data_IF_881142776775
#
_entry.id   IF_881142776775
#
_cell.length_a   1.000
_cell.length_b   1.000
_cell.length_c   1.000
_cell.angle_alpha   90.00
_cell.angle_beta   90.00
_cell.angle_gamma   90.00
#
_symmetry.space_group_name_H-M   'P 1'
#
loop_
_entity.id
_entity.type
_entity.pdbx_description
1 polymer ?
#
# COMPACT_ATOMS: atom_id res chain seq x y z
N UNK A 1 13.81 -34.16 -6.85
CA UNK A 1 13.35 -34.11 -7.90
C UNK A 1 12.01 -32.74 -8.08
N UNK A 2 12.95 -31.95 -8.36
CA UNK A 2 13.05 -30.24 -8.40
C UNK A 2 12.07 -29.97 -9.19
N UNK A 3 11.33 -28.86 -9.56
CA UNK A 3 10.16 -28.18 -10.40
C UNK A 3 10.84 -27.30 -11.42
N UNK A 4 10.92 -27.08 -11.98
CA UNK A 4 11.72 -26.33 -13.29
C UNK A 4 11.33 -25.15 -13.07
N UNK A 5 12.59 -23.98 -13.62
CA UNK A 5 12.66 -22.81 -13.20
C UNK A 5 12.05 -21.66 -14.47
N UNK A 6 11.03 -22.13 -15.01
CA UNK A 6 10.50 -21.86 -16.64
C UNK A 6 9.45 -20.55 -16.48
N UNK A 7 8.95 -20.54 -14.53
CA UNK A 7 7.83 -19.21 -14.83
C UNK A 7 8.51 -17.66 -14.25
N UNK A 8 9.79 -17.61 -14.15
CA UNK A 8 10.46 -16.84 -13.54
C UNK A 8 10.64 -15.30 -14.77
N UNK A 9 10.19 -15.52 -15.92
CA UNK A 9 9.86 -14.57 -16.68
C UNK A 9 8.77 -14.42 -17.35
N UNK A 10 7.92 -13.41 -16.76
CA UNK A 10 7.02 -12.80 -17.48
C UNK A 10 6.82 -11.06 -16.87
N UNK A 11 7.63 -9.87 -18.05
CA UNK A 11 7.54 -9.16 -17.42
C UNK A 11 6.22 -8.41 -16.87
N UNK A 12 6.73 -6.88 -16.02
CA UNK A 12 5.45 -6.25 -15.00
C UNK A 12 5.16 -7.31 -14.16
N UNK A 13 5.85 -6.80 -12.86
CA UNK A 13 5.05 -7.06 -11.29
C UNK A 13 5.96 -6.24 -10.26
N UNK A 14 5.05 -5.33 -10.07
CA UNK A 14 5.29 -4.75 -8.89
C UNK A 14 4.54 -6.01 -7.57
N UNK A 15 5.50 -6.30 -6.83
CA UNK A 15 6.09 -7.24 -5.87
C UNK A 15 5.13 -7.32 -4.97
N UNK A 16 3.62 -7.01 -5.05
CA UNK A 16 2.55 -7.64 -3.70
C UNK A 16 2.98 -8.75 -3.22
N UNK A 17 4.06 -8.34 -1.87
CA UNK A 17 4.30 -9.16 -0.87
C UNK A 17 4.16 -9.62 0.13
N UNK A 18 2.46 -10.91 0.10
CA UNK A 18 2.18 -10.86 1.70
C UNK A 18 2.54 -11.28 2.33
N UNK A 19 3.36 -10.75 3.65
CA UNK A 19 4.57 -11.45 4.46
C UNK A 19 3.46 -11.98 5.68
N UNK A 20 2.81 -12.87 6.00
CA UNK A 20 1.86 -13.46 6.81
C UNK A 20 3.16 -13.86 7.99
N UNK A 21 2.73 -13.06 8.93
CA UNK A 21 3.81 -12.95 9.88
C UNK A 21 3.88 -14.61 10.69
N UNK A 22 3.09 -15.15 10.44
CA UNK A 22 2.38 -16.44 11.40
C UNK A 22 1.85 -17.77 10.06
N UNK A 23 2.63 -18.79 9.71
CA UNK A 23 2.62 -19.68 9.20
C UNK A 23 1.23 -20.49 8.69
N UNK A 24 0.27 -20.19 9.52
CA UNK A 24 -1.45 -20.33 9.11
C UNK A 24 -2.48 -19.81 7.84
N UNK A 25 -3.07 -20.34 7.43
CA UNK A 25 -4.09 -19.77 6.75
C UNK A 25 -4.84 -18.30 7.46
N UNK A 26 -4.23 -17.18 6.93
CA UNK A 26 -4.81 -15.47 7.24
C UNK A 26 -6.11 -14.99 6.57
N UNK A 27 -6.84 -15.63 7.22
CA UNK A 27 -8.37 -14.84 7.27
C UNK A 27 -8.45 -13.12 6.37
N UNK A 28 -9.24 -12.63 5.98
CA UNK A 28 -9.52 -11.00 5.49
C UNK A 28 -9.67 -10.37 6.68
N UNK A 29 -10.24 -11.15 8.01
CA UNK A 29 -11.16 -10.57 9.25
C UNK A 29 -9.94 -10.69 10.21
N UNK A 30 -8.40 -10.58 9.86
CA UNK A 30 -7.26 -10.93 10.69
C UNK A 30 -6.87 -9.42 10.30
N UNK A 31 -7.04 -8.92 9.35
CA UNK A 31 -6.32 -7.94 8.64
C UNK A 31 -6.80 -6.19 9.40
N UNK A 32 -5.72 -5.99 10.86
CA UNK A 32 -6.54 -4.76 11.00
C UNK A 32 -5.58 -3.70 10.29
N UNK A 33 -4.61 -4.16 9.54
CA UNK A 33 -3.63 -2.78 9.14
C UNK A 33 -2.74 -3.44 7.48
N UNK A 34 -2.91 -2.41 7.09
CA UNK A 34 -2.03 -2.64 5.83
C UNK A 34 -1.04 -1.27 5.83
N UNK A 35 0.53 -1.59 5.68
CA UNK A 35 1.15 -0.52 5.40
C UNK A 35 1.53 -0.72 3.71
N UNK A 36 1.51 0.49 3.12
CA UNK A 36 1.33 0.67 1.52
C UNK A 36 2.94 1.64 1.90
N UNK A 37 4.08 1.18 0.61
CA UNK A 37 5.53 1.86 0.76
C UNK A 37 5.48 2.39 -0.64
N UNK A 38 5.41 3.75 -0.63
CA UNK A 38 5.57 4.40 -1.41
C UNK A 38 4.29 5.32 -1.64
N UNK A 39 4.23 6.81 -2.03
CA UNK A 39 3.23 7.22 -2.10
C UNK A 39 2.44 7.98 -3.79
N UNK A 40 3.87 7.52 -4.65
CA UNK A 40 3.43 7.43 -5.96
C UNK A 40 2.37 6.92 -6.21
N UNK A 41 1.95 7.59 -7.97
CA UNK A 41 0.80 6.74 -8.90
C UNK A 41 0.36 5.42 -8.06
N UNK A 42 0.88 4.22 -8.10
CA UNK A 42 0.56 3.37 -7.84
C UNK A 42 0.54 3.01 -6.22
N UNK A 43 1.64 3.39 -5.44
CA UNK A 43 0.75 3.22 -3.97
C UNK A 43 -0.43 4.16 -3.33
N UNK A 44 -0.85 5.09 -4.16
CA UNK A 44 -1.64 5.97 -3.71
C UNK A 44 -3.03 4.87 -4.25
N UNK A 45 -3.12 4.39 -6.07
CA UNK A 45 -4.31 3.49 -5.79
C UNK A 45 -4.39 2.58 -5.10
N UNK A 46 -3.37 1.60 -4.54
CA UNK A 46 -3.60 0.21 -4.22
C UNK A 46 -4.34 1.38 -2.19
N UNK A 47 -3.40 2.22 -1.85
CA UNK A 47 -4.01 2.63 -0.47
C UNK A 47 -5.41 3.06 -0.78
N UNK A 48 -5.54 3.32 -1.72
CA UNK A 48 -7.25 3.88 -1.33
C UNK A 48 -8.25 2.61 -1.70
N UNK A 49 -7.67 1.68 -2.82
CA UNK A 49 -8.25 0.64 -3.18
C UNK A 49 -8.62 -0.37 -1.71
N UNK A 50 -7.36 -0.35 -0.69
CA UNK A 50 -8.08 -0.98 0.49
C UNK A 50 -8.83 -0.21 1.54
N UNK A 51 -8.50 0.88 1.46
CA UNK A 51 -9.47 2.08 2.12
C UNK A 51 -10.70 2.05 1.68
N UNK A 52 -11.04 2.02 0.59
CA UNK A 52 -12.19 1.59 0.19
C UNK A 52 -13.29 0.04 0.46
N UNK A 53 -11.86 -1.19 0.39
CA UNK A 53 -12.73 -2.19 0.95
C UNK A 53 -12.39 -2.27 2.36
N UNK A 54 -12.49 -1.32 3.25
CA UNK A 54 -12.87 -1.01 4.32
C UNK A 54 -11.52 -1.44 5.21
N UNK A 55 -10.33 -1.50 5.17
CA UNK A 55 -9.22 -1.87 5.66
C UNK A 55 -8.64 -0.50 6.03
N UNK A 56 -8.20 -0.39 6.93
CA UNK A 56 -7.32 0.82 7.77
C UNK A 56 -5.61 0.12 7.09
N UNK A 57 -5.36 1.36 6.05
CA UNK A 57 -4.03 1.84 5.91
C UNK A 57 -3.13 2.69 6.29
N UNK A 58 -1.98 2.70 6.26
CA UNK A 58 -0.55 3.51 6.51
C UNK A 58 -0.18 3.76 4.86
N UNK A 59 0.15 4.84 4.51
CA UNK A 59 0.54 5.16 3.53
C UNK A 59 2.03 5.99 3.57
N UNK A 60 3.17 5.48 3.66
CA UNK A 60 4.07 6.06 4.01
C UNK A 60 5.29 6.32 2.27
N UNK A 61 5.80 7.51 2.58
CA UNK A 61 6.83 7.54 1.56
C UNK A 61 8.04 8.14 2.30
N UNK A 62 9.36 8.55 1.57
CA UNK A 62 10.62 9.06 2.43
C UNK A 62 10.68 10.61 3.18
N UNK A 63 9.62 11.34 2.49
CA UNK A 63 9.08 12.74 2.47
C UNK A 63 7.97 13.11 2.85
N UNK A 64 7.95 13.84 3.78
CA UNK A 64 6.29 14.22 3.81
C UNK A 64 6.04 14.96 2.77
N UNK A 65 5.98 15.36 1.83
CA UNK A 65 5.59 16.10 0.12
C UNK A 65 5.21 14.83 -0.37
N UNK A 66 6.11 13.93 -0.50
CA UNK A 66 5.71 12.70 -1.51
C UNK A 66 4.48 12.06 -0.99
N UNK A 67 4.26 11.81 0.59
CA UNK A 67 2.84 11.26 1.42
C UNK A 67 1.84 12.53 0.95
N UNK A 68 1.84 13.53 1.03
CA UNK A 68 1.13 14.63 0.45
C UNK A 68 0.41 14.57 -0.95
N UNK A 69 1.62 14.39 -1.84
CA UNK A 69 1.36 13.74 -3.25
C UNK A 69 0.56 12.78 -3.33
N UNK A 70 0.66 11.70 -2.20
CA UNK A 70 -0.32 10.74 -2.82
C UNK A 70 -1.75 10.74 -2.21
N UNK A 71 -1.73 11.63 -0.97
CA UNK A 71 -3.29 11.77 -1.01
C UNK A 71 -3.83 12.74 -2.16
N UNK A 72 -3.42 14.17 -2.46
CA UNK A 72 -3.59 14.52 -3.49
C UNK A 72 -4.35 13.79 -4.86
N UNK A 73 -3.12 12.66 -5.43
CA UNK A 73 -3.08 11.82 -5.70
C UNK A 73 -4.86 10.73 -5.76
N UNK A 74 -5.10 10.70 -4.68
CA UNK A 74 -6.19 9.80 -4.32
C UNK A 74 -7.60 11.05 -4.30
N UNK A 75 -7.36 12.30 -3.41
CA UNK A 75 -8.94 12.99 -3.47
C UNK A 75 -9.32 14.11 -4.94
N UNK A 76 -7.76 13.79 -5.65
CA UNK A 76 -8.44 14.52 -6.95
C UNK A 76 -9.68 13.69 -7.94
N UNK A 77 -8.88 12.33 -8.21
CA UNK A 77 -10.17 11.74 -8.63
C UNK A 77 -11.35 11.15 -7.98
N UNK A 78 -11.66 10.99 -6.72
CA UNK A 78 -12.63 10.87 -5.89
C UNK A 78 -13.76 11.99 -6.14
N UNK A 79 -12.94 13.44 -5.71
CA UNK A 79 -13.95 14.78 -5.67
C UNK A 79 -14.32 14.30 -7.20
N UNK A 80 -13.84 14.33 -8.45
CA UNK A 80 -14.53 14.13 -9.69
C UNK A 80 -15.30 13.43 -9.76
N UNK A 81 -15.33 12.26 -8.88
CA UNK A 81 -16.53 11.01 -9.16
C UNK A 81 -18.10 11.91 -7.74
N UNK A 82 -17.35 12.81 -7.22
CA UNK A 82 -18.61 13.56 -6.24
C UNK A 82 -18.99 14.15 -7.23
N UNK A 83 -18.54 15.07 -8.14
CA UNK A 83 -19.08 16.36 -9.29
C UNK A 83 -19.63 15.54 -10.09
N UNK A 84 -19.61 13.96 -10.00
CA UNK A 84 -20.69 13.55 -11.64
C UNK A 84 -21.39 13.08 -10.82
N UNK A 85 -22.01 13.11 -9.27
CA UNK A 85 -22.84 12.05 -8.97
C UNK A 85 -22.68 10.60 -9.05
N UNK A 86 -21.15 10.09 -9.10
CA UNK A 86 -20.92 8.52 -8.97
C UNK A 86 -20.47 7.94 -7.51
N UNK A 87 -20.69 9.30 -6.36
CA UNK A 87 -19.81 8.82 -5.05
C UNK A 87 -20.88 9.96 -4.39
N UNK A 88 -20.84 10.47 -2.93
CA UNK A 88 -21.09 10.94 -2.11
C UNK A 88 -19.97 11.60 -1.43
N UNK A 89 -20.32 12.57 -1.06
CA UNK A 89 -18.86 13.11 -0.28
C UNK A 89 -18.60 12.24 1.31
N UNK A 90 -19.80 11.90 1.56
CA UNK A 90 -19.65 10.87 3.11
C UNK A 90 -18.56 9.52 2.69
N UNK A 91 -18.84 9.20 1.43
CA UNK A 91 -18.36 7.84 0.83
C UNK A 91 -16.62 7.97 0.95
N UNK A 92 -16.58 9.58 0.06
CA UNK A 92 -15.21 9.88 0.31
C UNK A 92 -14.58 9.98 1.76
N UNK A 93 -15.56 10.22 2.40
CA UNK A 93 -14.49 10.91 3.49
C UNK A 93 -14.27 9.37 4.68
N UNK A 94 -14.98 8.55 4.46
CA UNK A 94 -15.09 7.35 4.60
C UNK A 94 -14.15 6.01 4.13
N UNK A 95 -13.32 6.68 3.03
CA UNK A 95 -12.26 6.03 2.81
C UNK A 95 -11.18 6.76 3.41
N UNK A 96 -11.05 8.32 2.99
CA UNK A 96 -9.80 8.89 3.44
C UNK A 96 -9.50 8.69 5.46
N UNK A 97 -10.44 8.76 5.92
CA UNK A 97 -10.43 8.39 7.69
C UNK A 97 -9.75 7.02 7.54
N UNK A 98 -9.56 6.33 6.98
CA UNK A 98 -8.95 4.87 6.82
C UNK A 98 -7.61 4.86 6.40
N UNK A 99 -6.80 6.00 5.65
CA UNK A 99 -5.76 6.52 5.43
C UNK A 99 -4.94 7.34 5.89
N UNK A 100 -3.84 6.54 6.80
CA UNK A 100 -2.79 7.45 7.44
C UNK A 100 -1.69 8.02 6.76
N UNK A 101 -0.66 8.99 6.48
CA UNK A 101 0.05 9.38 6.01
C UNK A 101 1.30 8.73 7.06
N UNK A 102 2.75 8.83 6.59
CA UNK A 102 3.87 8.23 7.76
C UNK A 102 4.97 8.68 6.79
N UNK A 103 6.16 9.31 7.66
CA UNK A 103 7.58 9.23 6.94
C UNK A 103 8.36 7.92 7.41
N UNK A 104 8.26 7.99 8.87
CA UNK A 104 8.92 6.70 9.19
C UNK A 104 8.76 5.48 9.35
N UNK A 105 9.52 4.92 8.52
CA UNK A 105 9.38 3.43 8.39
C UNK A 105 8.98 2.17 9.33
N UNK A 106 10.11 2.20 10.66
CA UNK A 106 8.67 1.29 11.83
C UNK A 106 7.29 1.85 12.11
N UNK A 107 7.41 3.02 12.14
CA UNK A 107 5.92 3.36 12.61
C UNK A 107 5.04 3.17 11.62
N UNK A 108 5.62 3.01 10.23
CA UNK A 108 4.43 2.79 8.86
C UNK A 108 4.02 1.16 9.02
N UNK A 109 5.05 0.26 9.36
CA UNK A 109 4.79 -1.35 9.62
C UNK A 109 4.36 -2.06 11.05
N UNK A 110 4.22 -0.78 12.26
CA UNK A 110 3.95 -1.53 13.60
C UNK A 110 2.70 -1.75 13.05
N UNK A 111 2.57 -2.98 13.16
CA UNK A 111 1.39 -3.79 13.68
C UNK A 111 0.70 -3.91 12.86
N UNK A 112 1.22 -3.74 11.10
CA UNK A 112 0.74 -4.26 10.13
C UNK A 112 0.82 -5.84 9.87
N UNK A 113 -0.48 -6.69 9.27
CA UNK A 113 -0.43 -7.44 9.01
C UNK A 113 0.16 -7.93 7.31
N UNK A 114 -0.42 -7.02 6.56
CA UNK A 114 0.08 -6.56 4.88
C UNK A 114 0.85 -5.60 4.76
N UNK A 115 2.08 -5.56 4.09
CA UNK A 115 3.12 -5.16 3.74
C UNK A 115 3.59 -4.95 2.34
N UNK A 116 2.69 -3.93 1.24
CA UNK A 116 2.71 -3.68 0.04
C UNK A 116 3.66 -2.76 -0.46
N UNK A 117 5.08 -3.58 -0.71
CA UNK A 117 5.61 -2.03 -1.56
C UNK A 117 5.55 -1.98 -3.31
N UNK A 118 5.30 -0.16 -2.87
CA UNK A 118 5.18 -0.03 -4.21
C UNK A 118 6.15 1.23 -4.49
N UNK A 119 7.22 1.12 -4.09
CA UNK A 119 9.00 2.34 -4.53
C UNK A 119 9.17 1.95 -6.08
N UNK A 120 10.18 2.60 -6.37
CA UNK A 120 11.26 2.42 -7.55
C UNK A 120 11.55 1.50 -8.03
N UNK A 121 11.57 0.67 -9.38
CA UNK A 121 12.01 -0.01 -9.86
C UNK A 121 13.66 -0.54 -9.67
N UNK A 122 14.08 -0.32 -8.81
CA UNK A 122 15.34 0.09 -8.59
C UNK A 122 16.26 -1.59 -7.67
N UNK A 123 16.99 -2.16 -8.07
CA UNK A 123 17.40 -3.09 -7.18
C UNK A 123 18.11 -2.54 -6.12
N UNK A 124 18.91 -1.16 -5.74
CA UNK A 124 19.20 -1.12 -4.65
C UNK A 124 18.56 -0.46 -3.47
N UNK A 125 17.15 0.24 -4.24
CA UNK A 125 16.40 0.92 -3.55
C UNK A 125 15.11 -0.46 -2.82
N UNK A 126 15.49 -1.22 -3.63
CA UNK A 126 14.90 -2.66 -3.01
C UNK A 126 15.30 -2.96 -1.81
N UNK A 127 16.57 -3.73 -1.59
CA UNK A 127 17.30 -3.99 -1.14
C UNK A 127 17.44 -3.40 0.33
N UNK A 128 17.83 -1.57 0.56
CA UNK A 128 17.85 -1.02 1.37
C UNK A 128 16.52 -0.96 2.29
N UNK A 129 15.39 -0.99 1.46
CA UNK A 129 13.98 -1.24 1.84
C UNK A 129 14.02 -1.94 3.26
N UNK A 130 14.17 -3.73 2.28
CA UNK A 130 14.01 -4.88 2.82
C UNK A 130 15.00 -5.12 4.50
N UNK A 131 16.34 -4.65 3.72
CA UNK A 131 16.90 -4.53 5.19
C UNK A 131 16.91 -3.90 6.37
N UNK A 132 16.13 -2.65 6.03
CA UNK A 132 14.73 -1.89 7.22
C UNK A 132 13.53 -2.32 7.70
N UNK A 133 12.90 -3.72 7.09
CA UNK A 133 12.27 -4.14 7.56
C UNK A 133 12.35 -5.31 7.77
N UNK A 134 13.28 -5.82 7.93
CA UNK A 134 14.09 -7.23 8.49
C UNK A 134 14.48 -6.70 9.93
N UNK A 135 14.39 -5.34 10.18
CA UNK A 135 15.02 -5.06 11.88
C UNK A 135 13.37 -4.90 12.58
#
# INVERSE_FOLDING_TARGET
MSLPQSLINAGFTSAVRFSARNGGAMQAADVRKIAVIGAGTMGAGIAQACAAAGFPVTMRDIEQRLVDGGFRRIKEPLAKRVERGKMTQGEVDAILTKIRGAVDLKEAVAGAQVVIEAVFEKMEVKKELYAELDR
#
